data_IF_203238571460
#
_entry.id   IF_203238571460
#
_cell.length_a   1.000
_cell.length_b   1.000
_cell.length_c   1.000
_cell.angle_alpha   90.00
_cell.angle_beta   90.00
_cell.angle_gamma   90.00
#
_symmetry.space_group_name_H-M   'P 1'
#
loop_
_entity.id
_entity.type
_entity.pdbx_description
1 polymer ?
#
# COMPACT_ATOMS: atom_id res chain seq x y z
N UNK A 1 -7.43 6.48 34.78
CA UNK A 1 -7.65 5.69 33.86
C UNK A 1 -9.42 5.61 33.75
N UNK A 2 -9.83 6.32 33.20
CA UNK A 2 -10.88 5.67 32.05
C UNK A 2 -10.56 5.67 30.59
N UNK A 3 -9.86 4.63 29.99
CA UNK A 3 -11.07 2.82 29.52
C UNK A 3 -12.37 3.35 29.53
N UNK A 4 -12.79 4.87 28.82
CA UNK A 4 -13.88 4.17 27.52
C UNK A 4 -13.89 5.67 26.63
N UNK A 5 -13.67 5.34 25.58
CA UNK A 5 -14.19 6.20 24.68
C UNK A 5 -13.61 5.55 22.97
N UNK A 6 -13.94 4.18 23.16
CA UNK A 6 -13.61 3.66 21.57
C UNK A 6 -14.53 4.15 21.09
N UNK A 7 -14.70 4.86 20.33
CA UNK A 7 -15.51 5.90 19.29
C UNK A 7 -16.01 4.50 17.82
N UNK A 8 -17.25 3.75 18.43
CA UNK A 8 -17.54 2.92 17.42
C UNK A 8 -17.94 3.85 16.20
N UNK A 9 -16.99 4.57 15.36
CA UNK A 9 -18.00 5.68 14.06
C UNK A 9 -16.00 4.93 13.62
N UNK A 10 -16.03 4.04 12.66
CA UNK A 10 -16.23 4.05 11.27
C UNK A 10 -15.37 2.42 11.37
N UNK A 11 -16.38 1.15 11.09
CA UNK A 11 -16.49 0.36 10.07
C UNK A 11 -15.95 0.60 8.24
N UNK A 12 -14.61 1.31 8.41
CA UNK A 12 -14.46 1.29 7.43
C UNK A 12 -14.64 -0.08 6.68
N UNK A 13 -15.85 0.44 5.27
CA UNK A 13 -16.29 -0.99 4.27
C UNK A 13 -14.46 -1.55 3.84
N UNK A 14 -14.59 -2.99 4.56
CA UNK A 14 -13.15 -3.20 4.25
C UNK A 14 -12.54 -3.16 2.87
N UNK A 15 -11.64 -2.10 2.84
CA UNK A 15 -10.92 -1.69 1.88
C UNK A 15 -9.73 -2.49 1.36
N UNK A 16 -10.02 -3.39 0.34
CA UNK A 16 -9.23 -4.91 -0.02
C UNK A 16 -7.87 -4.06 -1.02
N UNK A 17 -6.78 -4.47 -0.88
CA UNK A 17 -5.84 -3.74 -1.50
C UNK A 17 -5.87 -4.38 -2.95
N UNK A 18 -5.57 -3.48 -4.09
CA UNK A 18 -5.94 -3.52 -5.29
C UNK A 18 -4.84 -3.45 -6.03
N UNK A 19 -4.40 -4.34 -7.19
CA UNK A 19 -3.16 -4.56 -7.80
C UNK A 19 -3.20 -3.02 -9.07
N UNK A 20 -1.58 -2.51 -8.61
CA UNK A 20 -1.54 -1.24 -9.32
C UNK A 20 -1.26 -1.60 -10.76
N UNK A 21 -1.49 -0.59 -11.89
CA UNK A 21 -1.05 -1.03 -13.02
C UNK A 21 0.18 0.33 -13.54
N UNK A 22 0.11 0.25 -14.85
CA UNK A 22 1.08 1.55 -15.02
C UNK A 22 0.38 2.85 -15.54
N UNK A 23 -0.85 2.50 -15.45
CA UNK A 23 -1.98 4.03 -15.63
C UNK A 23 -2.41 4.27 -14.17
N UNK A 24 -1.67 3.94 -12.80
CA UNK A 24 -1.83 4.22 -11.71
C UNK A 24 -0.26 5.24 -11.62
N UNK A 25 0.55 5.23 -12.43
CA UNK A 25 1.81 5.80 -11.87
C UNK A 25 1.90 7.21 -10.98
N UNK A 26 0.94 8.40 -11.74
CA UNK A 26 0.60 9.63 -11.61
C UNK A 26 -0.06 9.42 -10.05
N UNK A 27 -0.48 8.27 -9.71
CA UNK A 27 -1.93 8.23 -8.35
C UNK A 27 -0.05 8.00 -7.79
N UNK A 28 0.43 6.78 -7.57
CA UNK A 28 1.78 6.60 -6.94
C UNK A 28 3.01 7.07 -6.42
N UNK A 29 3.24 8.42 -7.57
CA UNK A 29 3.99 9.55 -7.50
C UNK A 29 3.77 10.15 -6.44
N UNK A 30 2.29 10.49 -6.39
CA UNK A 30 1.62 11.70 -5.40
C UNK A 30 2.04 10.78 -4.13
N UNK A 31 1.23 9.60 -4.07
CA UNK A 31 1.35 8.92 -2.70
C UNK A 31 2.93 8.79 -2.16
N UNK A 32 3.98 8.44 -3.19
CA UNK A 32 5.42 8.59 -1.85
C UNK A 32 5.99 9.35 -1.69
N UNK A 33 5.59 10.66 -2.50
CA UNK A 33 6.12 11.85 -2.28
C UNK A 33 5.52 12.43 -1.02
N UNK A 34 4.58 11.79 -0.65
CA UNK A 34 3.64 12.37 0.81
C UNK A 34 4.53 11.51 2.17
N UNK A 35 4.64 9.96 1.59
CA UNK A 35 4.66 8.73 2.65
C UNK A 35 5.87 8.79 3.16
N UNK A 36 7.25 8.91 2.19
CA UNK A 36 8.09 8.77 2.88
C UNK A 36 8.91 10.19 2.31
N UNK A 37 10.39 10.40 3.08
CA UNK A 37 11.09 11.72 3.04
C UNK A 37 12.43 11.25 2.00
N UNK A 38 12.40 9.86 2.48
CA UNK A 38 13.32 9.19 1.02
C UNK A 38 12.34 8.26 0.18
N UNK A 39 11.68 9.22 -0.63
CA UNK A 39 10.51 8.57 -1.53
C UNK A 39 11.39 7.91 -3.13
N UNK A 40 10.65 6.52 -3.38
CA UNK A 40 11.30 6.25 -4.66
C UNK A 40 11.17 7.42 -5.61
N UNK A 41 12.22 7.33 -6.60
CA UNK A 41 12.14 7.81 -7.76
C UNK A 41 10.94 7.35 -8.47
N UNK A 42 10.49 8.36 -9.25
CA UNK A 42 9.44 8.29 -10.56
C UNK A 42 9.64 6.80 -11.47
N UNK A 43 10.98 6.94 -12.00
CA UNK A 43 11.22 5.82 -12.73
C UNK A 43 11.26 4.62 -11.98
N UNK A 44 11.76 4.60 -10.80
CA UNK A 44 11.76 3.34 -10.05
C UNK A 44 10.52 2.90 -9.62
N UNK A 45 9.67 3.77 -9.58
CA UNK A 45 8.30 3.16 -9.48
C UNK A 45 7.29 3.07 -10.49
N UNK A 46 8.06 3.52 -12.47
CA UNK A 46 7.07 3.51 -13.06
C UNK A 46 7.75 1.94 -13.76
N UNK A 47 9.31 1.70 -13.44
CA UNK A 47 9.61 0.29 -13.84
C UNK A 47 9.03 -0.56 -13.21
N UNK A 48 8.39 -0.56 -11.53
CA UNK A 48 8.33 -2.03 -10.98
C UNK A 48 6.51 -1.73 -11.36
N UNK A 49 6.46 -1.43 -11.94
CA UNK A 49 4.63 -0.96 -12.40
C UNK A 49 4.63 -1.86 -13.22
N UNK A 50 5.73 -2.00 -14.28
CA UNK A 50 5.44 -2.58 -15.68
C UNK A 50 6.48 -3.92 -15.57
N UNK A 51 7.43 -4.50 -14.57
CA UNK A 51 8.17 -5.49 -14.84
C UNK A 51 7.08 -6.75 -14.09
N UNK A 52 7.00 -7.84 -14.76
CA UNK A 52 6.35 -8.92 -14.39
C UNK A 52 7.14 -9.56 -13.20
N UNK A 53 8.05 -9.40 -12.95
CA UNK A 53 8.12 -9.90 -11.37
C UNK A 53 8.30 -8.63 -10.15
N UNK A 54 7.51 -7.77 -10.26
CA UNK A 54 7.25 -6.95 -9.29
C UNK A 54 5.46 -6.95 -9.25
N UNK A 55 5.20 -7.01 -7.66
CA UNK A 55 3.65 -6.78 -7.71
C UNK A 55 3.83 -5.61 -6.61
N UNK A 56 2.99 -4.25 -7.32
CA UNK A 56 2.75 -3.16 -6.54
C UNK A 56 1.07 -2.85 -6.04
N UNK A 57 0.70 -3.09 -4.98
CA UNK A 57 -0.42 -3.00 -4.50
C UNK A 57 -0.78 -1.64 -3.66
N UNK A 58 -1.96 -1.40 -4.06
CA UNK A 58 -2.29 -0.08 -3.36
C UNK A 58 -3.74 -0.32 -2.64
N UNK A 59 -4.01 0.15 -1.84
CA UNK A 59 -5.38 0.42 -0.58
C UNK A 59 -5.77 1.86 -1.04
N UNK A 60 -7.16 2.00 -1.60
CA UNK A 60 -7.89 3.22 -1.79
C UNK A 60 -8.78 4.03 -0.83
N UNK A 61 -8.73 5.08 -0.96
CA UNK A 61 -9.57 5.69 0.26
C UNK A 61 -11.51 5.53 -0.59
N UNK A 62 -11.96 5.18 -0.02
CA UNK A 62 -13.32 5.15 -0.37
C UNK A 62 -14.03 6.39 -0.89
N UNK A 63 -13.65 7.63 -0.03
CA UNK A 63 -14.24 8.71 -0.49
C UNK A 63 -13.55 9.52 -1.50
N UNK A 64 -12.31 9.51 -2.26
CA UNK A 64 -11.81 10.45 -2.79
C UNK A 64 -10.70 9.47 -4.01
N UNK A 65 -11.18 7.70 -3.42
CA UNK A 65 -10.05 7.14 -4.34
C UNK A 65 -8.49 7.74 -4.00
N UNK A 66 -8.20 8.04 -3.61
CA UNK A 66 -6.66 8.33 -3.05
C UNK A 66 -5.87 7.08 -2.67
N UNK A 67 -4.68 7.15 -2.57
CA UNK A 67 -3.85 5.87 -2.43
C UNK A 67 -3.67 6.26 -0.84
N UNK A 68 -3.67 5.48 0.45
CA UNK A 68 -3.57 5.52 1.50
C UNK A 68 -2.56 4.51 1.80
N UNK A 69 -2.29 3.47 1.61
CA UNK A 69 -1.82 2.58 1.75
C UNK A 69 -0.27 2.06 0.57
N UNK A 70 0.31 1.71 -0.08
CA UNK A 70 1.16 1.05 -0.72
C UNK A 70 2.01 0.13 -0.47
N UNK A 71 2.33 -1.18 -0.95
CA UNK A 71 3.37 -2.08 -0.81
C UNK A 71 3.59 -2.69 -2.03
N UNK A 72 5.06 -2.69 -2.06
CA UNK A 72 5.95 -3.54 -3.34
C UNK A 72 6.66 -4.59 -3.45
N UNK A 73 6.18 -5.52 -3.91
CA UNK A 73 7.11 -6.48 -3.54
C UNK A 73 7.73 -6.87 -4.49
N UNK A 74 9.03 -7.48 -4.83
CA UNK A 74 9.66 -8.24 -5.69
C UNK A 74 9.96 -9.96 -5.63
N UNK A 75 9.29 -10.48 -6.64
CA UNK A 75 9.56 -12.16 -6.89
C UNK A 75 10.73 -12.40 -7.30
N UNK A 76 11.44 -13.14 -6.28
CA UNK A 76 13.03 -13.65 -6.53
C UNK A 76 12.63 -15.30 -7.19
N UNK A 77 13.60 -15.91 -7.54
CA UNK A 77 13.68 -17.06 -7.94
C UNK A 77 13.00 -17.90 -7.15
N UNK A 78 13.05 -17.66 -5.51
CA UNK A 78 13.08 -18.71 -4.49
C UNK A 78 12.61 -18.03 -3.29
N UNK A 79 12.23 -16.76 -3.87
CA UNK A 79 11.58 -15.68 -2.11
C UNK A 79 10.84 -14.51 -2.98
N UNK A 80 10.09 -14.02 -2.12
CA UNK A 80 9.57 -12.54 -2.27
C UNK A 80 10.12 -11.81 -1.64
N UNK A 81 10.40 -10.56 -1.66
CA UNK A 81 11.02 -9.49 -1.04
C UNK A 81 9.70 -8.69 -0.92
N UNK A 82 9.47 -8.02 0.23
CA UNK A 82 8.59 -6.86 0.43
C UNK A 82 9.60 -5.64 0.51
N UNK A 83 9.81 -5.40 -0.35
CA UNK A 83 10.68 -3.99 -0.66
C UNK A 83 10.56 -2.36 -0.44
N UNK A 84 9.13 -2.62 -0.17
CA UNK A 84 8.40 -1.36 0.51
C UNK A 84 7.33 -1.52 1.08
N UNK A 85 6.43 -0.51 2.47
CA UNK A 85 5.56 -1.02 2.83
C UNK A 85 5.02 -0.13 3.57
N UNK A 86 4.24 1.45 2.48
CA UNK A 86 3.66 2.50 3.36
C UNK A 86 2.50 2.85 3.80
N UNK A 87 2.21 4.26 4.39
CA UNK A 87 0.88 4.33 4.56
C UNK A 87 1.14 5.80 4.89
N UNK A 88 0.33 6.46 4.12
CA UNK A 88 -0.19 8.06 4.74
C UNK A 88 0.17 8.31 6.00
N UNK A 89 0.44 9.58 6.24
CA UNK A 89 0.52 9.75 7.26
C UNK A 89 -1.10 9.82 8.29
N UNK A 90 -1.80 10.46 7.22
CA UNK A 90 -3.25 10.63 8.05
C UNK A 90 -4.25 9.65 8.30
N UNK A 91 -3.72 8.44 7.64
CA UNK A 91 -4.79 6.91 7.20
C UNK A 91 -3.51 6.37 8.14
N UNK A 92 -2.55 6.80 8.91
CA UNK A 92 -1.41 5.39 10.10
C UNK A 92 -2.77 5.06 11.11
N UNK A 93 -2.23 4.09 11.84
CA UNK A 93 -3.17 3.94 13.50
C UNK A 93 -4.19 3.26 12.91
N UNK A 94 -4.89 3.07 11.64
CA UNK A 94 -5.85 1.61 11.57
C UNK A 94 -5.93 0.78 11.26
N UNK A 95 -4.72 0.19 11.40
CA UNK A 95 -4.63 -1.22 11.06
C UNK A 95 -4.42 -1.55 9.24
N UNK A 96 -4.39 -0.57 8.81
CA UNK A 96 -4.01 -0.56 7.00
C UNK A 96 -2.25 -1.26 6.38
N UNK A 97 -1.84 -1.03 7.84
CA UNK A 97 -0.29 -1.64 7.35
C UNK A 97 -0.33 -3.33 7.54
N UNK A 98 -1.02 -3.50 8.27
CA UNK A 98 -1.42 -4.76 8.95
C UNK A 98 -2.31 -5.62 7.94
N UNK A 99 -3.14 -4.71 7.27
CA UNK A 99 -3.87 -5.45 6.38
C UNK A 99 -3.39 -5.83 5.43
N UNK A 100 -2.15 -4.66 5.04
CA UNK A 100 -1.58 -4.92 3.46
C UNK A 100 -0.68 -6.03 3.99
N UNK A 101 0.17 -5.89 5.01
CA UNK A 101 0.94 -7.39 5.04
C UNK A 101 0.45 -8.64 4.90
N UNK A 102 -0.89 -8.90 5.37
CA UNK A 102 -1.78 -10.18 5.39
C UNK A 102 -2.01 -10.08 3.99
N UNK A 103 -2.44 -9.39 3.23
CA UNK A 103 -2.91 -9.40 2.04
C UNK A 103 -1.43 -9.91 1.29
N UNK A 104 -0.21 -9.25 1.12
CA UNK A 104 0.96 -9.65 0.29
C UNK A 104 1.53 -11.09 0.80
N UNK A 105 1.41 -11.10 1.81
CA UNK A 105 1.81 -12.81 2.38
C UNK A 105 0.93 -13.75 1.75
N UNK A 106 -0.12 -13.40 1.61
CA UNK A 106 -1.29 -14.40 1.11
C UNK A 106 -1.00 -14.76 -0.87
N UNK A 107 -0.67 -13.57 -1.30
CA UNK A 107 -0.11 -13.49 -2.49
C UNK A 107 1.68 -13.93 -3.27
N UNK A 108 2.58 -13.96 -1.79
CA UNK A 108 3.84 -14.35 -1.97
C UNK A 108 3.95 -16.23 -2.04
N UNK A 109 3.05 -16.87 -1.33
CA UNK A 109 2.80 -18.00 -1.33
C UNK A 109 2.03 -18.36 -2.38
N UNK A 110 1.47 -17.87 -3.86
CA UNK A 110 1.09 -18.82 -4.92
C UNK A 110 2.47 -18.76 -5.37
#
# INVERSE_FOLDING_TARGET
MPIDAFHPEASHGRTLPVRLGAEDLPALVTFEGRANDDAWSEALLEAALRDENYAVWGVRSANDSALWAVAILAYLPFDAELQSICVLPDARRQGLAREMLGWVMRCARA
#
